data_IF_263155923775
#
_entry.id   IF_263155923775
#
_cell.length_a   1.000
_cell.length_b   1.000
_cell.length_c   1.000
_cell.angle_alpha   90.00
_cell.angle_beta   90.00
_cell.angle_gamma   90.00
#
_symmetry.space_group_name_H-M   'P 1'
#
loop_
_entity.id
_entity.type
_entity.pdbx_description
1 polymer ?
#
# COMPACT_ATOMS: atom_id res chain seq x y z
N UNK A 1 -27.45 -2.86 5.69
CA UNK A 1 -27.59 -3.31 4.57
C UNK A 1 -26.23 -2.83 3.34
N UNK A 2 -25.94 -3.97 2.43
CA UNK A 2 -24.73 -3.65 1.86
C UNK A 2 -24.86 -2.91 0.59
N UNK A 3 -24.26 -2.30 0.35
CA UNK A 3 -24.29 -1.87 -1.02
C UNK A 3 -23.74 -2.79 -2.11
N UNK A 4 -23.73 -4.18 -2.54
CA UNK A 4 -23.18 -4.48 -3.39
C UNK A 4 -23.76 -3.44 -4.82
N UNK A 5 -22.86 -2.99 -5.08
CA UNK A 5 -22.83 -2.26 -6.34
C UNK A 5 -22.30 -3.25 -7.29
N UNK A 6 -23.27 -3.23 -7.94
CA UNK A 6 -23.00 -4.86 -9.41
C UNK A 6 -22.21 -4.27 -10.26
N UNK A 7 -21.23 -4.94 -11.02
CA UNK A 7 -20.26 -5.39 -11.38
C UNK A 7 -20.69 -4.61 -12.97
N UNK A 8 -22.20 -4.38 -13.11
CA UNK A 8 -22.47 -3.96 -14.14
C UNK A 8 -22.34 -2.39 -14.21
N UNK A 9 -22.49 -1.68 -12.85
CA UNK A 9 -22.52 -0.67 -12.65
C UNK A 9 -21.41 0.63 -12.84
N UNK A 10 -20.33 -0.69 -12.57
CA UNK A 10 -18.65 0.40 -12.16
C UNK A 10 -18.21 0.27 -13.56
N UNK A 11 -18.74 -1.05 -14.50
CA UNK A 11 -18.34 -0.91 -16.09
C UNK A 11 -18.30 0.07 -16.78
N UNK A 12 -19.78 0.43 -16.76
CA UNK A 12 -20.84 1.46 -17.06
C UNK A 12 -19.88 2.79 -16.83
N UNK A 13 -19.75 3.11 -15.41
CA UNK A 13 -19.42 4.03 -14.98
C UNK A 13 -17.63 4.52 -16.00
N UNK A 14 -17.04 3.65 -15.57
CA UNK A 14 -15.86 3.28 -16.49
C UNK A 14 -15.56 3.55 -17.69
N UNK A 15 -16.31 3.00 -18.83
CA UNK A 15 -16.91 3.62 -20.17
C UNK A 15 -17.20 5.00 -20.00
N UNK A 16 -18.39 5.03 -19.47
CA UNK A 16 -19.19 6.86 -19.66
C UNK A 16 -17.81 7.83 -19.19
N UNK A 17 -16.83 7.48 -18.80
CA UNK A 17 -15.34 8.17 -18.24
C UNK A 17 -14.54 8.11 -18.85
N UNK A 18 -13.93 7.03 -20.12
CA UNK A 18 -13.26 7.07 -20.61
C UNK A 18 -13.68 7.60 -22.43
N UNK A 19 -15.25 7.42 -22.11
CA UNK A 19 -15.96 8.31 -23.32
C UNK A 19 -15.51 10.18 -23.11
N UNK A 20 -15.23 10.56 -22.12
CA UNK A 20 -15.08 11.98 -22.37
C UNK A 20 -13.67 12.23 -22.65
N UNK A 21 -13.03 11.51 -22.05
CA UNK A 21 -11.24 11.49 -22.47
C UNK A 21 -10.85 11.69 -23.90
N UNK A 22 -10.15 12.23 -24.28
CA UNK A 22 -9.31 12.61 -25.50
C UNK A 22 -8.51 11.14 -25.40
N UNK A 23 -8.02 10.77 -27.09
CA UNK A 23 -7.57 9.51 -27.27
C UNK A 23 -6.47 9.08 -26.78
N UNK A 24 -5.34 10.11 -26.63
CA UNK A 24 -4.40 10.15 -25.15
C UNK A 24 -4.55 9.71 -23.94
N UNK A 25 -5.64 10.28 -23.13
CA UNK A 25 -6.42 10.14 -21.89
C UNK A 25 -6.75 8.79 -21.79
N UNK A 26 -7.30 8.32 -23.09
CA UNK A 26 -8.26 7.13 -22.65
C UNK A 26 -7.20 6.12 -22.72
N UNK A 27 -6.21 6.07 -23.61
CA UNK A 27 -5.24 4.96 -24.22
C UNK A 27 -4.17 5.12 -22.57
N UNK A 28 -4.01 6.44 -22.01
CA UNK A 28 -3.31 6.32 -20.61
C UNK A 28 -4.06 5.26 -19.79
N UNK A 29 -5.51 5.92 -19.44
CA UNK A 29 -6.34 5.25 -18.38
C UNK A 29 -6.37 3.78 -18.41
N UNK A 30 -6.84 3.41 -19.78
CA UNK A 30 -6.28 1.88 -20.05
C UNK A 30 -5.36 1.13 -19.88
N UNK A 31 -4.00 1.79 -19.90
CA UNK A 31 -2.72 1.37 -19.42
C UNK A 31 -2.94 1.33 -18.13
N UNK A 32 -3.23 2.09 -17.21
CA UNK A 32 -2.95 2.36 -16.12
C UNK A 32 -4.25 1.22 -15.44
N UNK A 33 -5.13 0.97 -15.49
CA UNK A 33 -6.24 -0.18 -14.98
C UNK A 33 -5.30 -1.42 -15.59
N UNK A 34 -4.94 -1.72 -16.56
CA UNK A 34 -4.44 -2.81 -16.58
C UNK A 34 -3.20 -3.17 -16.23
N UNK A 35 -2.32 -2.29 -15.07
CA UNK A 35 -1.18 -2.44 -14.53
C UNK A 35 -1.91 -2.67 -13.35
N UNK A 36 -2.29 -1.55 -13.14
CA UNK A 36 -3.43 -1.77 -11.42
C UNK A 36 -3.97 -3.67 -11.48
N UNK A 37 -4.24 -4.13 -12.50
CA UNK A 37 -4.82 -5.30 -12.42
C UNK A 37 -3.85 -6.18 -12.62
N UNK A 38 -2.94 -6.15 -13.21
CA UNK A 38 -1.45 -6.87 -13.22
C UNK A 38 -1.08 -7.35 -11.71
N UNK A 39 -1.10 -6.46 -10.96
CA UNK A 39 -0.81 -5.85 -9.43
C UNK A 39 -1.65 -6.51 -8.28
N UNK A 40 -3.07 -6.35 -8.96
CA UNK A 40 -3.98 -6.89 -8.49
C UNK A 40 -4.94 -6.19 -7.22
N UNK A 41 -4.97 -5.30 -7.97
CA UNK A 41 -6.04 -4.02 -7.40
C UNK A 41 -7.28 -4.41 -7.72
N UNK A 42 -7.75 -4.49 -6.49
CA UNK A 42 -9.46 -5.09 -6.94
C UNK A 42 -10.44 -4.00 -7.59
N UNK A 43 -10.47 -2.57 -7.22
CA UNK A 43 -10.56 -1.45 -7.47
C UNK A 43 -9.66 -0.70 -9.12
N UNK A 44 -9.13 -1.66 -9.78
CA UNK A 44 -8.00 -1.08 -10.68
C UNK A 44 -8.40 -0.16 -11.42
N UNK A 45 -10.05 0.28 -11.98
CA UNK A 45 -10.49 1.87 -12.43
C UNK A 45 -10.54 2.45 -11.79
N UNK A 46 -10.97 2.48 -10.64
CA UNK A 46 -10.80 3.46 -9.60
C UNK A 46 -9.54 4.16 -9.37
N UNK A 47 -8.54 3.34 -9.51
CA UNK A 47 -7.35 3.93 -8.92
C UNK A 47 -6.49 3.88 -10.36
N UNK A 48 -7.18 4.08 -11.65
CA UNK A 48 -6.61 4.29 -12.63
C UNK A 48 -6.69 5.81 -13.18
N UNK A 49 -8.72 5.97 -12.82
CA UNK A 49 -9.07 7.09 -12.98
C UNK A 49 -8.63 8.42 -11.86
N UNK A 50 -8.45 8.08 -10.75
CA UNK A 50 -7.99 8.62 -9.89
C UNK A 50 -6.76 9.17 -9.91
N UNK A 51 -5.83 8.93 -11.01
CA UNK A 51 -4.25 9.04 -11.17
C UNK A 51 -4.40 10.29 -12.24
N UNK A 52 -5.34 9.58 -12.79
CA UNK A 52 -5.42 10.30 -14.57
C UNK A 52 -6.44 11.93 -13.96
N UNK A 53 -7.17 11.93 -12.95
CA UNK A 53 -7.74 12.93 -12.04
C UNK A 53 -7.25 14.02 -11.34
N UNK A 54 -5.86 13.43 -10.73
CA UNK A 54 -5.63 14.09 -9.68
C UNK A 54 -4.13 14.49 -10.09
N UNK A 55 -3.87 13.74 -11.20
CA UNK A 55 -2.08 13.82 -11.58
C UNK A 55 -1.36 13.17 -10.48
N UNK A 56 -1.85 12.41 -9.82
CA UNK A 56 -1.03 11.97 -8.41
C UNK A 56 -0.51 10.19 -9.19
N UNK A 57 0.82 10.34 -8.29
CA UNK A 57 1.45 8.73 -8.82
C UNK A 57 0.89 7.31 -8.01
N UNK A 58 0.01 7.32 -8.03
CA UNK A 58 -0.84 6.39 -7.36
C UNK A 58 -0.18 4.42 -7.53
N UNK A 59 -0.08 4.65 -9.09
CA UNK A 59 0.56 3.61 -9.46
C UNK A 59 1.71 3.15 -8.77
N UNK A 60 3.01 3.81 -8.40
CA UNK A 60 4.01 4.04 -7.66
C UNK A 60 3.65 3.97 -6.65
N UNK A 61 2.67 4.65 -5.67
CA UNK A 61 2.30 4.47 -4.23
C UNK A 61 1.74 3.11 -4.23
N UNK A 62 0.90 2.41 -4.64
CA UNK A 62 0.15 1.42 -4.96
C UNK A 62 1.41 0.26 -4.85
N UNK A 63 2.71 0.02 -5.92
CA UNK A 63 3.34 -1.04 -5.56
C UNK A 63 4.59 -0.66 -4.70
N UNK A 64 4.71 0.22 -3.97
CA UNK A 64 5.19 1.13 -2.68
C UNK A 64 4.85 -0.19 -1.80
N UNK A 65 3.30 0.41 -1.53
CA UNK A 65 2.53 0.03 -0.34
C UNK A 65 2.36 -1.83 -0.36
N UNK A 66 2.21 -2.24 -1.52
CA UNK A 66 1.64 -3.67 -1.62
C UNK A 66 3.39 -4.42 -1.88
N UNK A 67 4.25 -3.85 -1.98
CA UNK A 67 5.79 -4.54 -1.24
C UNK A 67 5.95 -4.25 -0.48
N UNK A 68 5.78 -3.41 0.82
CA UNK A 68 5.73 -3.38 2.29
C UNK A 68 4.83 -3.72 2.78
N UNK A 69 3.70 -4.41 1.97
CA UNK A 69 2.77 -5.42 2.65
C UNK A 69 3.21 -7.16 2.86
N UNK A 70 3.73 -7.09 1.34
CA UNK A 70 3.98 -8.32 1.39
C UNK A 70 5.12 -8.88 1.95
N UNK A 71 6.55 -8.32 2.06
CA UNK A 71 7.71 -8.35 2.71
C UNK A 71 7.79 -7.89 3.84
N UNK A 72 7.76 -7.16 4.29
CA UNK A 72 8.46 -6.84 5.99
C UNK A 72 6.64 -7.30 6.81
N UNK A 73 5.53 -7.25 6.21
CA UNK A 73 4.60 -7.98 7.12
C UNK A 73 3.96 -8.57 6.44
N UNK A 74 3.60 -9.70 5.55
CA UNK A 74 3.63 -10.72 5.02
C UNK A 74 4.69 -11.70 5.60
N UNK A 75 5.82 -11.43 5.66
CA UNK A 75 6.88 -12.46 6.14
C UNK A 75 6.55 -12.86 7.32
N UNK A 76 5.82 -12.17 8.44
CA UNK A 76 5.50 -12.90 9.41
C UNK A 76 3.91 -13.57 9.39
N UNK A 77 3.84 -13.82 8.31
CA UNK A 77 1.89 -14.47 8.28
C UNK A 77 2.22 -15.77 8.53
N UNK A 78 3.22 -16.57 8.49
CA UNK A 78 3.45 -17.40 8.84
C UNK A 78 3.99 -18.05 10.42
N UNK A 79 3.74 -18.65 11.29
CA UNK A 79 4.14 -18.70 12.76
C UNK A 79 5.61 -19.72 12.80
N UNK A 80 5.79 -20.19 11.50
CA UNK A 80 7.39 -20.47 11.39
C UNK A 80 8.19 -19.33 10.98
N UNK A 81 7.97 -18.23 11.09
CA UNK A 81 8.85 -17.15 10.56
C UNK A 81 9.48 -16.51 11.88
N UNK A 82 8.78 -17.31 12.88
CA UNK A 82 10.05 -17.04 14.62
C UNK A 82 10.36 -18.29 15.05
N UNK A 83 10.60 -19.27 14.20
CA UNK A 83 11.42 -19.76 14.61
C UNK A 83 12.70 -19.97 14.72
N UNK A 84 13.16 -19.38 13.72
CA UNK A 84 15.12 -18.72 13.81
C UNK A 84 15.31 -17.51 14.77
N UNK A 85 14.43 -17.10 15.03
CA UNK A 85 14.63 -16.42 16.26
C UNK A 85 14.81 -16.94 17.70
N UNK A 86 15.78 -16.91 18.92
CA UNK A 86 16.16 -17.25 19.70
C UNK A 86 15.70 -16.85 20.95
N UNK A 87 14.83 -15.82 20.65
CA UNK A 87 14.09 -15.20 21.50
C UNK A 87 13.08 -15.32 21.41
N UNK A 88 12.17 -16.22 20.62
CA UNK A 88 11.08 -16.79 20.36
C UNK A 88 10.67 -18.37 20.91
N UNK A 89 12.48 -18.76 20.61
CA UNK A 89 12.37 -20.10 21.15
C UNK A 89 12.87 -20.50 22.86
N UNK A 90 12.89 -19.04 23.23
CA UNK A 90 12.91 -19.11 24.76
C UNK A 90 11.74 -18.53 25.34
N UNK A 91 10.80 -18.13 24.45
CA UNK A 91 9.52 -17.57 24.96
C UNK A 91 8.20 -18.68 24.83
N UNK A 92 8.49 -19.25 23.60
CA UNK A 92 7.93 -20.83 23.30
C UNK A 92 8.15 -22.19 24.30
N UNK A 93 9.28 -21.98 24.83
CA UNK A 93 9.83 -22.85 26.07
C UNK A 93 9.34 -22.50 27.45
N UNK A 94 8.51 -21.33 27.50
CA UNK A 94 7.88 -20.91 29.06
C UNK A 94 6.62 -21.33 28.61
N UNK A 95 5.78 -22.17 27.33
CA UNK A 95 4.87 -21.84 27.30
C UNK A 95 4.03 -21.05 26.78
N UNK A 96 4.37 -20.28 26.09
CA UNK A 96 3.61 -18.95 25.12
C UNK A 96 2.94 -20.14 23.95
N UNK A 97 2.08 -19.78 23.21
CA UNK A 97 1.57 -20.27 21.99
C UNK A 97 2.49 -19.60 20.40
N UNK A 98 2.49 -20.33 19.95
CA UNK A 98 3.22 -19.80 19.04
C UNK A 98 2.45 -19.01 17.67
N UNK A 99 1.33 -19.11 17.58
CA UNK A 99 0.34 -18.55 16.84
C UNK A 99 0.50 -16.99 17.26
N UNK A 100 -0.09 -16.72 18.66
CA UNK A 100 -0.48 -15.53 19.17
C UNK A 100 1.11 -14.81 18.99
N UNK A 101 2.53 -15.44 18.93
CA UNK A 101 3.49 -14.56 18.80
C UNK A 101 4.21 -14.29 17.50
N UNK A 102 3.49 -15.00 16.32
CA UNK A 102 3.85 -15.06 15.56
C UNK A 102 2.61 -13.58 14.62
N UNK A 103 1.42 -13.88 15.29
CA UNK A 103 0.56 -12.62 15.11
C UNK A 103 0.95 -10.55 15.66
N UNK A 104 1.82 -11.25 16.89
CA UNK A 104 2.34 -9.97 17.94
C UNK A 104 3.36 -9.31 16.75
N UNK A 105 4.45 -10.54 16.51
CA UNK A 105 5.65 -10.52 15.51
C UNK A 105 4.88 -9.08 14.31
N UNK A 106 3.77 -9.90 13.69
CA UNK A 106 3.24 -8.98 12.20
C UNK A 106 2.44 -7.77 12.73
N UNK A 107 1.81 -8.16 13.60
CA UNK A 107 1.54 -6.57 14.16
C UNK A 107 2.34 -5.79 14.45
N UNK A 108 3.45 -6.08 15.12
CA UNK A 108 4.47 -4.91 15.21
C UNK A 108 5.53 -4.59 14.29
N UNK A 109 5.42 -5.60 12.53
CA UNK A 109 6.00 -4.95 11.87
C UNK A 109 4.95 -4.40 11.29
N UNK A 110 3.57 -4.63 11.05
CA UNK A 110 2.85 -3.47 10.69
C UNK A 110 2.97 -1.99 11.10
N UNK A 111 2.53 -1.81 12.59
CA UNK A 111 3.25 -0.37 13.37
C UNK A 111 4.39 0.02 12.59
N UNK A 112 5.25 -0.80 12.99
CA UNK A 112 6.82 -0.53 12.20
C UNK A 112 6.64 0.31 10.87
N UNK A 113 6.10 -0.20 10.12
CA UNK A 113 6.22 0.17 8.93
C UNK A 113 5.22 1.38 8.49
N UNK A 114 4.21 1.31 9.21
CA UNK A 114 2.98 2.97 9.60
C UNK A 114 3.72 3.52 9.81
N UNK A 115 4.49 3.59 11.26
CA UNK A 115 4.99 4.71 11.44
C UNK A 115 5.93 5.20 10.81
N UNK A 116 6.75 4.09 9.77
CA UNK A 116 7.70 4.89 8.60
C UNK A 116 7.14 5.49 7.65
N UNK A 117 6.26 5.23 7.18
CA UNK A 117 5.16 5.62 6.37
C UNK A 117 5.03 6.95 6.55
N UNK A 118 3.94 7.54 8.12
CA UNK A 118 4.11 8.64 8.71
C UNK A 118 5.87 9.64 8.40
N UNK A 119 6.69 8.91 9.01
CA UNK A 119 8.17 9.70 8.54
C UNK A 119 8.45 10.47 7.02
N UNK A 120 8.08 9.70 6.56
CA UNK A 120 8.20 9.03 5.15
C UNK A 120 7.48 10.55 4.12
N UNK A 121 6.02 10.99 4.62
CA UNK A 121 5.26 11.73 4.54
C UNK A 121 5.62 12.78 4.73
N UNK A 122 6.21 13.13 5.78
CA UNK A 122 6.64 13.85 6.64
C UNK A 122 7.82 15.16 6.09
N UNK A 123 8.61 14.35 5.99
CA UNK A 123 9.93 14.46 5.00
C UNK A 123 10.72 15.63 5.47
N UNK A 124 10.58 15.83 7.05
CA UNK A 124 11.92 16.66 7.85
C UNK A 124 11.30 16.35 9.06
N UNK A 125 12.75 16.68 9.86
CA UNK A 125 12.25 16.94 11.68
C UNK A 125 11.65 17.90 12.19
N UNK A 126 10.17 18.49 12.26
CA UNK A 126 9.83 19.38 12.31
C UNK A 126 9.84 20.11 13.82
N UNK A 127 10.57 19.09 14.98
CA UNK A 127 10.86 19.87 16.13
C UNK A 127 12.56 20.16 16.49
N UNK A 128 12.73 20.78 15.03
CA UNK A 128 14.45 21.11 15.55
C UNK A 128 14.35 22.56 14.76
N UNK A 129 14.40 23.45 15.29
CA UNK A 129 14.31 24.82 14.61
C UNK A 129 15.89 25.14 14.07
N UNK A 130 15.65 25.86 13.15
CA UNK A 130 17.21 26.04 12.45
C UNK A 130 17.96 25.28 11.44
N UNK A 131 17.02 24.33 10.95
CA UNK A 131 17.42 23.14 9.84
C UNK A 131 16.61 23.26 9.07
N UNK A 132 17.01 23.67 7.78
CA UNK A 132 16.52 24.04 6.50
C UNK A 132 17.14 23.22 5.41
N UNK A 133 16.70 21.98 5.59
CA UNK A 133 16.73 20.46 4.96
C UNK A 133 15.48 19.40 4.98
N UNK A 134 15.06 19.49 4.11
CA UNK A 134 13.43 18.49 4.37
C UNK A 134 14.31 17.54 2.84
N UNK A 135 13.60 16.39 2.18
CA UNK A 135 13.65 15.75 1.75
C UNK A 135 11.80 15.15 1.16
N UNK A 136 11.71 14.12 0.01
CA UNK A 136 10.27 13.46 -0.35
C UNK A 136 10.70 12.31 -1.04
N UNK A 137 9.84 11.26 -1.04
CA UNK A 137 9.45 9.96 -2.20
C UNK A 137 8.80 10.42 -2.71
N UNK A 138 9.30 10.15 -4.25
CA UNK A 138 9.04 11.14 -5.44
C UNK A 138 8.97 9.42 -6.45
N UNK A 139 8.36 9.71 -7.53
CA UNK A 139 8.11 8.56 -8.20
C UNK A 139 8.92 8.78 -9.43
N UNK A 140 9.93 7.43 -9.53
CA UNK A 140 11.22 8.09 -10.34
C UNK A 140 10.24 7.10 -12.04
N UNK A 141 11.17 8.10 -12.90
CA UNK A 141 10.98 7.55 -14.52
C UNK A 141 11.95 5.87 -14.95
N UNK A 142 11.37 5.30 -15.42
CA UNK A 142 12.32 4.39 -16.21
C UNK A 142 13.63 4.47 -16.19
N UNK A 143 14.34 5.26 -16.48
CA UNK A 143 15.88 5.65 -16.51
C UNK A 143 15.92 6.02 -14.54
N UNK A 144 15.49 6.16 -13.50
CA UNK A 144 15.83 6.11 -12.29
C UNK A 144 15.54 8.09 -11.95
N UNK A 145 15.52 8.75 -12.92
CA UNK A 145 15.40 9.78 -12.50
C UNK A 145 14.04 10.83 -12.20
N UNK A 146 13.50 11.12 -11.14
CA UNK A 146 12.57 11.71 -10.31
C UNK A 146 11.90 12.38 -11.02
N UNK A 147 10.62 12.44 -11.57
CA UNK A 147 9.79 12.68 -12.35
C UNK A 147 9.23 13.95 -11.37
N UNK A 148 9.49 14.30 -10.16
CA UNK A 148 8.95 15.40 -9.82
C UNK A 148 7.40 15.04 -8.88
N UNK A 149 6.97 14.17 -9.50
CA UNK A 149 5.39 13.43 -8.51
C UNK A 149 5.81 12.97 -7.08
N UNK A 150 5.00 13.39 -6.24
CA UNK A 150 5.77 13.23 -4.86
C UNK A 150 4.85 12.30 -4.25
N UNK A 151 5.33 10.99 -3.62
CA UNK A 151 4.26 9.98 -3.26
C UNK A 151 3.74 11.12 -2.03
N UNK A 152 2.37 10.58 -1.69
CA UNK A 152 1.64 11.38 -0.43
C UNK A 152 0.85 10.26 0.36
N UNK A 153 0.43 10.59 1.48
CA UNK A 153 -1.06 9.73 2.08
C UNK A 153 -0.17 8.16 2.22
N UNK A 154 0.58 8.07 1.82
CA UNK A 154 1.41 6.49 2.25
C UNK A 154 1.03 5.78 3.28
N UNK A 155 0.90 6.44 4.65
CA UNK A 155 0.04 5.73 5.70
C UNK A 155 -1.42 4.89 5.69
N UNK A 156 -2.34 6.38 4.95
CA UNK A 156 -3.19 6.13 4.73
C UNK A 156 -3.63 4.87 4.16
N UNK A 157 -3.85 4.45 2.90
CA UNK A 157 -3.99 3.27 2.33
C UNK A 157 -2.96 1.42 2.69
N UNK A 158 -2.20 2.10 3.71
CA UNK A 158 -1.69 0.66 3.76
C UNK A 158 -2.53 -0.26 4.33
N UNK A 159 -3.52 -0.34 4.91
CA UNK A 159 -3.85 -1.49 5.07
C UNK A 159 -5.38 -2.11 3.45
N UNK A 160 -5.19 -1.19 3.19
CA UNK A 160 -6.03 -1.91 2.09
C UNK A 160 -5.20 -2.62 0.96
N UNK A 161 -4.02 -2.67 1.33
CA UNK A 161 -3.22 -3.60 0.72
C UNK A 161 -2.95 -5.18 1.08
N UNK A 162 -3.62 -5.35 2.59
CA UNK A 162 -3.89 -6.67 3.01
C UNK A 162 -4.56 -7.48 1.56
N UNK A 163 -4.04 -8.10 1.02
CA UNK A 163 -4.52 -9.70 0.30
C UNK A 163 -5.36 -10.16 0.96
N UNK A 164 -5.76 -10.48 2.31
CA UNK A 164 -6.81 -10.94 2.86
C UNK A 164 -8.57 -10.11 2.23
N UNK A 165 -8.27 -8.78 2.27
CA UNK A 165 -9.13 -8.06 2.37
C UNK A 165 -9.78 -7.60 3.34
N UNK A 166 -9.33 -7.83 4.28
CA UNK A 166 -9.79 -7.63 5.70
C UNK A 166 -9.44 -6.36 6.28
N UNK A 167 -9.11 -5.50 5.57
CA UNK A 167 -7.92 -4.26 6.25
C UNK A 167 -7.62 -4.70 7.33
N UNK A 168 -6.19 -5.70 7.58
CA UNK A 168 -5.46 -5.75 8.71
C UNK A 168 -6.22 -6.52 9.70
N UNK A 169 -7.74 -6.76 9.81
CA UNK A 169 -8.46 -7.13 10.61
C UNK A 169 -7.89 -8.34 11.80
N UNK A 170 -7.03 -9.06 11.18
CA UNK A 170 -6.42 -10.46 11.65
C UNK A 170 -5.42 -10.05 12.59
N UNK A 171 -4.56 -8.88 12.73
CA UNK A 171 -3.35 -8.65 13.50
C UNK A 171 -3.97 -8.44 14.89
N UNK A 172 -5.10 -8.40 15.41
CA UNK A 172 -5.71 -7.90 16.25
C UNK A 172 -6.36 -9.11 17.17
N UNK A 173 -6.85 -9.84 16.60
CA UNK A 173 -7.65 -10.91 17.19
C UNK A 173 -6.66 -12.24 17.66
#
# INVERSE_FOLDING_TARGET
>A
MGHGVTVSESSNEWQAWLNSLDARGRAAAESLRARFEALGAADAGDWAKSEICEDLPHLARFMLLRSLWRGPIGGWAEPEAIDQLPVAQRILAAGANKEDLARLARAVAYEAVCATLDELDTGSDVNVSGIDVGWRVMESAEDGAPTGRALSGLHEDLLAMDPSGRDGADLWQ
#
